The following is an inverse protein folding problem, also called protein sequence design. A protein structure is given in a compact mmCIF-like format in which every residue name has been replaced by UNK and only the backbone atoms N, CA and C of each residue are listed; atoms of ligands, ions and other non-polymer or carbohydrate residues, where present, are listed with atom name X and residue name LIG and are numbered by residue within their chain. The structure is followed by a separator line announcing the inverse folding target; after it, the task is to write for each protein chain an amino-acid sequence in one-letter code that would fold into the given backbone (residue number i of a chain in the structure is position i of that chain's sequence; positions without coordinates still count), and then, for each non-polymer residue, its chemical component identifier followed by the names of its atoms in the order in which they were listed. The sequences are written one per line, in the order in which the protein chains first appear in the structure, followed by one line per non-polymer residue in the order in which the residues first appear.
data_IF_553866466370
#
_entry.id   IF_553866466370
#
_cell.length_a   1.000
_cell.length_b   1.000
_cell.length_c   1.000
_cell.angle_alpha   90.00
_cell.angle_beta   90.00
_cell.angle_gamma   90.00
#
_symmetry.space_group_name_H-M   'P 1'
#
loop_
_entity.id
_entity.type
_entity.pdbx_description
1 polymer ?
#
# COMPACT_ATOMS: atom_id res chain seq x y z
N UNK A 1 11.01 -29.64 -2.47
CA UNK A 1 10.75 -28.04 -3.22
C UNK A 1 9.90 -27.57 -1.85
N UNK A 2 10.83 -25.78 -2.05
CA UNK A 2 10.67 -25.03 -1.11
C UNK A 2 8.82 -24.33 -1.05
N UNK A 3 8.01 -24.95 -0.21
CA UNK A 3 6.65 -24.56 -0.44
C UNK A 3 7.01 -22.82 -0.44
N UNK A 4 6.02 -22.22 -0.90
CA UNK A 4 5.98 -20.95 -1.24
C UNK A 4 5.53 -20.37 0.06
N UNK A 5 6.11 -19.87 0.84
CA UNK A 5 5.84 -19.40 2.41
C UNK A 5 4.87 -18.23 2.10
N UNK A 6 4.51 -18.13 1.12
CA UNK A 6 3.49 -16.65 1.14
C UNK A 6 1.73 -16.90 0.91
N UNK A 7 1.60 -18.69 0.47
CA UNK A 7 0.32 -18.88 0.59
C UNK A 7 -0.35 -19.08 2.41
N UNK A 8 0.46 -19.13 3.03
CA UNK A 8 -0.16 -19.48 4.55
C UNK A 8 -0.86 -18.61 5.11
N UNK A 9 -0.53 -17.07 5.38
CA UNK A 9 -1.61 -16.63 6.05
C UNK A 9 -2.52 -16.16 5.36
N UNK A 10 -3.13 -15.98 3.87
CA UNK A 10 -4.22 -15.67 3.35
C UNK A 10 -5.22 -17.06 3.34
N UNK A 11 -4.94 -18.30 3.76
CA UNK A 11 -5.22 -19.45 3.91
C UNK A 11 -6.28 -19.41 5.17
N UNK A 12 -5.04 -18.55 6.27
CA UNK A 12 -5.71 -18.96 7.94
C UNK A 12 -6.58 -17.90 7.85
N UNK A 13 -6.21 -17.00 7.26
CA UNK A 13 -7.52 -15.56 7.58
C UNK A 13 -8.34 -15.83 6.90
N UNK A 14 -8.77 -16.88 6.04
CA UNK A 14 -9.97 -16.98 5.52
C UNK A 14 -10.91 -17.67 6.44
N UNK A 15 -10.12 -19.03 6.58
CA UNK A 15 -10.90 -19.66 8.00
C UNK A 15 -11.04 -19.51 9.22
N UNK A 16 -9.84 -17.89 9.59
CA UNK A 16 -10.60 -17.64 11.06
C UNK A 16 -11.38 -16.91 10.46
N UNK A 17 -11.94 -15.83 9.50
CA UNK A 17 -12.99 -14.79 9.04
C UNK A 17 -14.17 -15.60 9.33
N UNK A 18 -14.20 -16.58 8.67
CA UNK A 18 -15.40 -17.65 8.76
C UNK A 18 -15.73 -17.79 10.02
N UNK A 19 -14.99 -18.26 10.51
CA UNK A 19 -15.29 -18.67 12.33
C UNK A 19 -15.77 -17.50 13.20
N UNK A 20 -15.39 -16.23 12.47
CA UNK A 20 -15.87 -15.09 13.26
C UNK A 20 -17.61 -15.34 13.31
N UNK A 21 -17.76 -16.17 12.06
CA UNK A 21 -19.31 -16.08 12.35
C UNK A 21 -19.78 -17.64 12.27
N UNK A 22 -20.97 -18.38 11.70
CA UNK A 22 -21.81 -19.60 11.58
C UNK A 22 -21.21 -19.96 10.24
N UNK A 23 -20.29 -19.81 9.69
CA UNK A 23 -19.76 -20.06 8.35
C UNK A 23 -19.33 -21.61 8.27
N UNK A 24 -19.48 -22.28 7.13
CA UNK A 24 -18.49 -23.19 6.77
C UNK A 24 -17.49 -23.03 5.60
N UNK A 25 -16.13 -23.83 5.80
CA UNK A 25 -15.09 -23.27 4.87
C UNK A 25 -14.53 -23.73 4.65
N UNK A 26 -13.82 -24.29 3.58
CA UNK A 26 -13.33 -25.50 2.36
C UNK A 26 -12.13 -25.22 1.83
N UNK A 27 -11.42 -25.74 2.07
CA UNK A 27 -9.92 -25.65 0.86
C UNK A 27 -10.09 -26.48 -0.15
N UNK A 28 -9.99 -25.48 -1.24
CA UNK A 28 -9.89 -26.25 -2.71
C UNK A 28 -8.98 -25.64 -3.57
N UNK A 29 -8.71 -26.57 -4.73
CA UNK A 29 -7.85 -26.08 -5.95
C UNK A 29 -8.52 -25.69 -6.86
N UNK A 30 -9.31 -23.95 -6.76
CA UNK A 30 -9.20 -23.54 -7.37
C UNK A 30 -10.21 -24.00 -9.17
N UNK A 31 -9.45 -24.03 -10.34
CA UNK A 31 -9.92 -24.35 -11.52
C UNK A 31 -9.44 -26.36 -11.79
N UNK A 32 -9.00 -26.48 -11.01
CA UNK A 32 -8.21 -28.01 -11.49
C UNK A 32 -9.01 -29.04 -11.34
N UNK A 33 -10.28 -29.09 -10.59
CA UNK A 33 -11.60 -29.68 -10.85
C UNK A 33 -12.25 -29.66 -9.61
N UNK A 34 -13.64 -29.45 -9.36
CA UNK A 34 -14.10 -29.74 -8.38
C UNK A 34 -14.80 -30.62 -7.73
N UNK A 35 -13.85 -30.50 -6.03
CA UNK A 35 -13.92 -31.96 -5.25
C UNK A 35 -12.85 -32.50 -4.91
N UNK A 36 -11.69 -31.79 -4.27
CA UNK A 36 -10.32 -32.41 -4.19
C UNK A 36 -10.52 -31.21 -3.05
N UNK A 37 -11.25 -32.48 -2.02
CA UNK A 37 -11.82 -31.62 -0.46
C UNK A 37 -10.29 -31.59 0.40
N UNK A 38 -9.49 -30.56 0.25
CA UNK A 38 -8.02 -30.79 0.99
C UNK A 38 -8.26 -31.05 2.71
N UNK A 39 -7.91 -31.83 3.44
CA UNK A 39 -8.19 -32.10 4.63
C UNK A 39 -6.74 -30.77 5.44
N UNK A 40 -6.74 -30.56 6.07
CA UNK A 40 -5.93 -29.97 6.99
C UNK A 40 -5.91 -29.71 8.38
N UNK A 41 -4.93 -30.00 9.28
CA UNK A 41 -5.09 -30.03 10.64
C UNK A 41 -5.73 -29.15 11.45
N UNK A 42 -6.22 -27.80 10.86
CA UNK A 42 -6.79 -26.66 11.67
C UNK A 42 -8.62 -27.20 11.92
N UNK A 43 -8.73 -28.33 10.68
CA UNK A 43 -10.03 -28.64 10.76
C UNK A 43 -10.06 -29.97 11.70
N UNK A 44 -9.28 -30.52 12.31
CA UNK A 44 -9.18 -31.85 13.67
C UNK A 44 -9.02 -31.11 14.67
N UNK A 45 -9.23 -30.16 14.63
CA UNK A 45 -8.87 -29.06 15.86
C UNK A 45 -9.93 -29.08 16.80
N UNK A 46 -9.75 -29.52 18.57
CA UNK A 46 -10.79 -29.35 19.18
C UNK A 46 -11.25 -28.13 19.81
N UNK A 47 -11.48 -27.41 18.91
CA UNK A 47 -12.13 -25.77 18.78
C UNK A 47 -13.72 -25.76 19.98
N UNK A 48 -14.63 -26.48 19.24
CA UNK A 48 -15.80 -27.28 19.95
C UNK A 48 -16.75 -26.17 19.43
N UNK A 49 -17.38 -25.78 20.38
CA UNK A 49 -18.55 -24.62 19.89
C UNK A 49 -18.33 -23.46 20.38
N UNK A 50 -19.16 -22.00 19.57
CA UNK A 50 -18.44 -21.06 19.64
C UNK A 50 -19.44 -20.75 21.33
N UNK A 51 -18.70 -19.34 21.97
CA UNK A 51 -19.25 -19.51 23.48
C UNK A 51 -20.40 -18.32 23.20
N UNK A 52 -19.83 -17.77 21.84
CA UNK A 52 -21.17 -15.96 21.92
C UNK A 52 -20.24 -15.53 20.47
N UNK A 53 -21.25 -14.26 20.18
CA UNK A 53 -20.76 -13.54 18.88
C UNK A 53 -19.04 -13.54 18.99
N UNK A 54 -18.58 -13.17 17.85
CA UNK A 54 -17.36 -12.06 17.65
C UNK A 54 -17.49 -10.65 18.17
N UNK A 55 -16.39 -10.52 18.92
CA UNK A 55 -15.83 -9.18 18.92
C UNK A 55 -14.99 -8.37 18.64
N UNK A 56 -15.24 -7.14 18.06
CA UNK A 56 -13.72 -6.34 17.61
C UNK A 56 -12.96 -5.63 18.65
N UNK A 57 -11.95 -5.37 18.52
CA UNK A 57 -10.97 -5.02 19.62
C UNK A 57 -10.79 -3.43 18.65
N UNK A 58 -10.65 -2.30 19.88
CA UNK A 58 -10.17 -0.94 19.40
C UNK A 58 -9.31 -1.12 18.33
N UNK A 59 -7.75 -1.66 18.32
CA UNK A 59 -7.21 -2.16 16.74
C UNK A 59 -7.70 -2.40 15.77
N UNK A 60 -8.74 -3.30 15.90
CA UNK A 60 -9.85 -3.42 14.70
C UNK A 60 -9.33 -4.91 14.49
N UNK A 61 -8.80 -6.22 15.76
CA UNK A 61 -8.33 -7.23 15.55
C UNK A 61 -10.07 -7.94 15.83
N UNK A 62 -10.25 -9.00 15.00
CA UNK A 62 -11.60 -9.82 15.38
C UNK A 62 -11.36 -10.87 16.35
N UNK A 63 -11.77 -10.95 17.68
CA UNK A 63 -12.12 -12.73 17.90
C UNK A 63 -12.89 -12.81 18.70
N UNK A 64 -12.67 -14.26 18.71
CA UNK A 64 -14.21 -15.36 19.01
C UNK A 64 -13.65 -16.13 20.07
N UNK A 65 -14.54 -16.41 20.48
CA UNK A 65 -14.32 -17.38 21.81
C UNK A 65 -14.68 -18.72 21.58
N UNK A 66 -13.93 -20.23 22.12
CA UNK A 66 -14.98 -21.23 21.60
C UNK A 66 -15.21 -21.88 23.07
N UNK A 67 -15.36 -23.12 23.21
CA UNK A 67 -15.11 -24.03 24.49
C UNK A 67 -14.12 -24.99 24.22
N UNK A 68 -13.17 -24.30 23.55
CA UNK A 68 -11.97 -25.36 23.17
C UNK A 68 -10.53 -24.82 23.37
N UNK A 69 -11.26 -23.10 22.93
CA UNK A 69 -10.28 -22.28 22.45
C UNK A 69 -10.79 -20.45 22.08
N UNK A 70 -9.65 -20.19 21.47
CA UNK A 70 -9.94 -18.68 20.57
C UNK A 70 -9.52 -18.59 19.54
N UNK A 71 -10.42 -17.74 18.28
CA UNK A 71 -10.10 -17.48 17.37
C UNK A 71 -9.80 -16.23 17.05
N UNK A 72 -8.86 -15.68 16.63
CA UNK A 72 -8.24 -14.13 16.01
C UNK A 72 -8.25 -13.88 15.00
N UNK A 73 -8.41 -12.96 13.89
CA UNK A 73 -8.41 -12.46 12.76
C UNK A 73 -8.01 -11.13 12.47
N UNK A 74 -6.86 -10.86 12.07
CA UNK A 74 -6.36 -9.28 11.62
C UNK A 74 -6.72 -9.19 10.31
N UNK A 75 -7.68 -8.42 9.90
CA UNK A 75 -8.26 -7.84 8.72
C UNK A 75 -7.97 -6.53 8.56
N UNK A 76 -6.91 -6.04 9.08
CA UNK A 76 -6.29 -4.85 8.64
C UNK A 76 -5.02 -4.91 8.16
N UNK A 77 -4.30 -3.58 7.58
CA UNK A 77 -3.23 -3.97 6.95
C UNK A 77 -1.82 -3.53 7.79
N UNK A 78 -2.21 -3.71 9.03
CA UNK A 78 -1.03 -3.59 10.21
C UNK A 78 -0.59 -4.94 10.33
N UNK A 79 0.49 -5.53 11.03
CA UNK A 79 0.30 -6.29 12.10
C UNK A 79 -0.11 -5.65 13.25
N UNK A 80 -0.38 -6.88 14.06
CA UNK A 80 -1.39 -6.63 15.36
C UNK A 80 -0.86 -7.50 16.44
N UNK A 81 -1.10 -7.42 17.63
CA UNK A 81 -0.54 -8.09 18.68
C UNK A 81 -2.10 -8.71 19.50
N UNK A 82 -2.10 -10.03 19.98
CA UNK A 82 -3.07 -10.81 20.12
C UNK A 82 -2.86 -11.34 21.93
N UNK A 83 -3.28 -10.70 23.10
CA UNK A 83 -3.36 -11.60 24.09
C UNK A 83 -4.17 -12.20 24.68
N UNK A 84 -4.55 -13.32 24.51
CA UNK A 84 -5.72 -13.94 25.00
C UNK A 84 -6.14 -14.31 26.35
N UNK A 85 -5.75 -13.96 27.33
CA UNK A 85 -5.54 -13.53 28.86
C UNK A 85 -5.10 -14.89 29.17
N UNK A 86 -3.70 -15.58 29.02
CA UNK A 86 -3.24 -17.12 29.54
C UNK A 86 -2.53 -17.65 28.32
N UNK A 87 -1.94 -18.84 28.47
CA UNK A 87 -1.63 -19.62 27.88
C UNK A 87 -2.20 -20.30 27.14
N UNK A 88 -1.41 -20.02 25.53
CA UNK A 88 -2.38 -20.68 24.84
C UNK A 88 -0.92 -21.49 23.46
N UNK A 89 -1.31 -22.22 22.90
CA UNK A 89 -0.50 -22.93 21.63
C UNK A 89 -1.20 -22.66 20.69
N UNK A 90 -0.41 -21.51 19.43
CA UNK A 90 -1.14 -21.13 18.00
C UNK A 90 -0.75 -22.84 17.72
N UNK A 91 -1.79 -22.71 16.73
CA UNK A 91 -2.08 -24.50 16.33
C UNK A 91 -0.78 -24.36 14.90
N UNK A 92 -0.72 -22.68 13.97
CA UNK A 92 -0.67 -22.99 12.74
C UNK A 92 1.08 -22.42 13.41
N UNK A 93 1.74 -22.79 14.44
CA UNK A 93 3.29 -22.39 14.33
C UNK A 93 3.60 -23.29 15.55
N UNK A 94 2.26 -23.96 15.90
CA UNK A 94 2.90 -24.80 17.07
C UNK A 94 3.23 -24.34 18.02
N UNK A 95 3.78 -22.97 18.32
CA UNK A 95 4.43 -21.98 19.61
C UNK A 95 3.28 -21.85 20.90
N UNK A 96 3.80 -22.00 22.05
CA UNK A 96 3.22 -21.92 23.06
C UNK A 96 3.47 -20.10 23.39
N UNK A 97 2.83 -19.19 23.95
CA UNK A 97 2.88 -17.93 24.45
C UNK A 97 1.63 -17.49 24.70
N UNK A 98 1.71 -16.53 25.15
CA UNK A 98 0.76 -15.37 26.02
C UNK A 98 0.24 -14.14 25.15
N UNK A 99 1.41 -13.98 23.91
CA UNK A 99 1.17 -12.95 23.74
C UNK A 99 1.24 -13.53 21.95
N UNK A 100 0.51 -13.32 20.97
CA UNK A 100 1.13 -13.57 19.33
C UNK A 100 0.87 -12.07 18.66
N UNK A 101 1.90 -12.01 17.63
CA UNK A 101 1.76 -11.54 16.55
C UNK A 101 1.30 -11.78 15.02
N UNK A 102 -0.04 -11.05 14.65
CA UNK A 102 -0.69 -11.67 14.07
C UNK A 102 -0.64 -10.69 12.88
N UNK A 103 -0.08 -11.13 11.79
CA UNK A 103 0.65 -10.65 10.61
C UNK A 103 -0.82 -9.26 9.60
N UNK A 104 -0.73 -8.44 8.74
CA UNK A 104 -1.93 -8.23 8.11
C UNK A 104 -2.25 -9.72 7.13
N UNK A 105 -3.73 -9.12 7.54
CA UNK A 105 -4.73 -10.33 6.40
C UNK A 105 -3.85 -12.02 6.89
N UNK A 106 -4.32 -11.63 8.45
CA UNK A 106 -3.62 -13.43 9.32
C UNK A 106 -5.11 -13.95 9.71
N UNK A 107 -4.77 -15.40 9.98
CA UNK A 107 -5.64 -15.53 10.83
C UNK A 107 -5.19 -16.89 12.52
N UNK A 108 -5.59 -16.51 13.17
CA UNK A 108 -4.90 -17.45 14.63
C UNK A 108 -5.93 -18.20 15.20
N UNK A 109 -5.88 -19.79 15.27
CA UNK A 109 -6.34 -20.74 16.27
C UNK A 109 -5.39 -20.76 17.50
N UNK A 110 -5.97 -20.37 18.42
CA UNK A 110 -5.65 -20.78 20.09
C UNK A 110 -6.02 -21.22 20.55
N UNK A 111 -4.76 -22.58 20.89
CA UNK A 111 -5.68 -23.79 22.19
C UNK A 111 -4.98 -23.41 23.68
N UNK A 112 -5.75 -23.33 24.76
CA UNK A 112 -5.23 -22.85 25.69
C UNK A 112 -4.09 -24.45 26.37
N UNK A 113 -3.50 -23.94 27.24
CA UNK A 113 -2.15 -25.47 26.98
C UNK A 113 -1.62 -25.01 28.78
N UNK A 114 -1.42 -25.97 29.27
CA UNK A 114 -0.29 -26.15 30.90
C UNK A 114 1.34 -26.26 29.96
N UNK A 115 1.18 -26.81 28.83
CA UNK A 115 3.01 -26.90 27.75
C UNK A 115 4.33 -25.67 29.00
N UNK A 116 4.96 -25.91 29.12
CA UNK A 116 5.96 -24.97 29.12
C UNK A 116 6.09 -23.76 27.38
N UNK A 117 6.17 -21.93 27.93
CA UNK A 117 6.71 -21.72 26.98
C UNK A 117 7.56 -21.78 26.37
N UNK A 118 7.42 -21.63 24.57
CA UNK A 118 8.30 -21.66 23.68
C UNK A 118 9.53 -20.88 24.17
N UNK A 119 10.86 -21.18 23.86
CA UNK A 119 11.77 -20.31 24.07
C UNK A 119 12.21 -19.16 22.82
N UNK A 120 12.64 -18.09 23.16
CA UNK A 120 12.55 -16.74 22.25
C UNK A 120 11.27 -16.15 22.34
N UNK A 121 11.71 -14.93 21.62
CA UNK A 121 10.54 -13.71 21.93
C UNK A 121 9.21 -13.84 20.32
N UNK A 122 7.96 -13.91 20.11
CA UNK A 122 7.30 -13.88 18.86
C UNK A 122 7.97 -12.57 18.35
N UNK A 123 7.97 -12.67 16.57
CA UNK A 123 8.32 -12.03 15.91
C UNK A 123 7.55 -10.82 16.11
N UNK A 124 8.40 -9.67 16.44
CA UNK A 124 7.98 -7.89 16.36
C UNK A 124 7.04 -7.50 15.25
N UNK A 125 5.51 -6.50 15.84
CA UNK A 125 5.30 -6.21 14.23
C UNK A 125 5.87 -5.32 13.51
N UNK A 126 6.26 -5.71 12.14
CA UNK A 126 6.91 -4.99 11.34
C UNK A 126 6.14 -3.73 10.89
N UNK A 127 5.42 -3.55 10.66
CA UNK A 127 4.61 -2.72 10.08
C UNK A 127 2.84 -2.24 11.40
N UNK A 128 2.90 -1.38 12.32
CA UNK A 128 1.91 -1.06 12.74
C UNK A 128 1.23 0.44 12.26
N UNK A 129 0.17 0.61 13.50
CA UNK A 129 -1.05 1.37 12.51
C UNK A 129 -0.62 2.55 13.92
N UNK A 130 0.41 2.49 14.66
CA UNK A 130 0.83 3.59 15.38
C UNK A 130 2.03 3.93 14.81
N UNK A 131 2.30 5.79 15.08
CA UNK A 131 3.22 6.68 14.35
C UNK A 131 4.17 6.26 15.83
N UNK A 132 5.58 5.84 14.20
CA UNK A 132 6.88 5.49 14.86
C UNK A 132 7.58 6.96 15.59
N UNK A 133 8.10 6.52 16.42
CA UNK A 133 9.08 7.73 17.44
C UNK A 133 10.13 8.29 16.15
N UNK A 134 10.61 7.55 15.39
CA UNK A 134 11.71 7.44 14.11
C UNK A 134 10.84 6.82 12.48
N UNK A 135 12.20 7.76 11.39
CA UNK A 135 11.65 6.45 10.35
C UNK A 135 11.90 5.39 10.36
N UNK A 136 10.93 4.70 9.54
CA UNK A 136 11.17 3.51 9.51
C UNK A 136 10.86 3.07 7.67
N UNK A 137 11.84 2.04 7.57
CA UNK A 137 11.75 2.00 6.16
C UNK A 137 11.54 -0.13 6.60
N UNK A 138 10.37 -0.37 5.96
CA UNK A 138 9.94 -2.12 6.29
C UNK A 138 10.06 -2.63 4.72
N UNK A 139 10.37 -3.65 4.71
CA UNK A 139 9.87 -4.93 4.00
C UNK A 139 9.32 -5.73 4.38
N UNK A 140 8.55 -5.64 3.45
CA UNK A 140 6.97 -7.00 4.19
C UNK A 140 7.15 -8.35 3.14
N UNK A 141 7.13 -9.33 4.06
CA UNK A 141 6.73 -10.86 3.48
C UNK A 141 6.41 -10.74 1.78
N UNK A 142 5.46 -10.44 1.20
CA UNK A 142 5.40 -10.11 0.17
C UNK A 142 5.88 -8.99 -0.84
N UNK A 143 6.92 -8.35 -0.21
CA UNK A 143 7.58 -7.82 -1.01
C UNK A 143 7.60 -6.49 -0.83
N UNK A 144 6.27 -6.06 -0.36
CA UNK A 144 5.45 -4.78 0.02
C UNK A 144 6.92 -4.09 0.50
N UNK A 145 7.04 -2.39 -0.06
CA UNK A 145 7.82 -1.54 0.90
C UNK A 145 7.04 -0.79 1.60
N UNK A 146 7.07 -0.53 2.79
CA UNK A 146 6.66 0.55 3.48
C UNK A 146 7.46 1.60 4.22
N UNK A 147 7.60 2.95 4.10
CA UNK A 147 8.64 3.96 5.03
C UNK A 147 7.36 4.39 5.74
N UNK A 148 7.33 4.81 7.13
CA UNK A 148 6.50 5.87 7.87
C UNK A 148 7.48 6.55 8.70
N UNK A 149 7.05 8.22 9.04
CA UNK A 149 7.32 9.32 9.32
C UNK A 149 7.11 9.55 11.23
N UNK A 150 7.88 10.12 11.86
CA UNK A 150 7.29 10.50 13.03
C UNK A 150 6.29 11.70 12.92
N UNK A 151 6.16 12.07 11.71
CA UNK A 151 5.05 13.20 11.68
C UNK A 151 4.04 12.42 11.02
N UNK A 152 3.59 10.90 11.10
CA UNK A 152 2.65 10.23 10.28
C UNK A 152 2.72 10.02 9.15
N UNK A 153 3.33 10.76 8.24
CA UNK A 153 3.10 10.22 7.16
C UNK A 153 3.64 8.13 6.81
N UNK A 154 2.97 8.05 5.81
CA UNK A 154 3.21 6.61 5.39
C UNK A 154 3.09 5.79 4.08
N UNK A 155 4.06 6.06 3.48
CA UNK A 155 3.76 5.34 2.03
C UNK A 155 4.19 3.53 1.90
N UNK A 156 3.30 3.03 1.15
CA UNK A 156 3.09 2.02 0.21
C UNK A 156 3.69 1.58 -0.97
N UNK A 157 4.69 0.87 -1.28
CA UNK A 157 5.20 0.34 -2.80
C UNK A 157 5.02 -0.66 -2.46
N UNK A 158 4.61 -1.42 -4.12
CA UNK A 158 4.61 -3.10 -4.74
C UNK A 158 5.99 -3.57 -4.59
N UNK A 159 5.99 -4.79 -5.03
CA UNK A 159 6.95 -5.30 -5.23
C UNK A 159 7.71 -4.62 -6.79
N UNK A 160 6.77 -3.69 -7.30
CA UNK A 160 7.43 -3.10 -9.18
C UNK A 160 7.83 -2.10 -8.54
N UNK A 161 7.46 -0.78 -7.32
CA UNK A 161 7.54 0.16 -7.13
C UNK A 161 6.60 0.88 -7.53
N UNK A 162 5.53 0.36 -7.83
CA UNK A 162 4.45 1.31 -7.62
C UNK A 162 3.94 1.23 -6.69
N UNK A 163 3.78 2.69 -6.26
CA UNK A 163 3.09 3.74 -4.68
C UNK A 163 1.95 3.31 -4.92
N UNK A 164 1.18 2.28 -4.20
CA UNK A 164 0.15 2.14 -4.29
C UNK A 164 -0.56 3.08 -2.94
N UNK A 165 -0.33 3.46 -2.09
CA UNK A 165 -0.60 4.62 -0.84
C UNK A 165 0.07 4.94 -0.23
N UNK A 166 -0.33 6.55 -0.16
CA UNK A 166 0.08 7.52 0.67
C UNK A 166 -0.13 7.72 1.34
N UNK A 167 -0.20 7.60 2.76
CA UNK A 167 -1.46 7.50 4.40
C UNK A 167 -0.79 8.54 5.38
N UNK A 168 -2.03 9.86 5.51
CA UNK A 168 -1.30 10.38 6.41
C UNK A 168 -1.93 10.47 7.92
N UNK A 169 -1.99 10.75 8.76
CA UNK A 169 -2.23 9.44 10.38
C UNK A 169 -3.59 9.04 9.83
N UNK A 170 -2.98 7.24 9.18
CA UNK A 170 -4.25 6.69 8.41
C UNK A 170 -4.97 6.87 7.39
N UNK A 171 -5.11 7.90 6.91
CA UNK A 171 -6.16 8.39 5.70
C UNK A 171 -5.11 8.59 4.88
N UNK A 172 -6.25 8.46 3.71
CA UNK A 172 -5.66 8.95 2.26
C UNK A 172 -5.73 10.17 1.71
N UNK A 173 -4.37 11.25 1.91
CA UNK A 173 -4.70 12.67 1.66
C UNK A 173 -4.74 12.68 -0.39
N UNK A 174 -3.84 11.52 -1.07
CA UNK A 174 -4.14 11.63 -1.88
C UNK A 174 -3.46 10.07 -2.41
N UNK A 175 -3.56 9.85 -4.05
CA UNK A 175 -3.05 8.94 -4.62
C UNK A 175 -2.25 8.74 -5.55
N UNK A 176 -1.61 7.79 -6.09
CA UNK A 176 -0.84 8.15 -7.47
C UNK A 176 0.76 8.26 -7.06
N UNK A 177 1.17 9.21 -7.84
CA UNK A 177 3.12 8.56 -7.86
C UNK A 177 3.74 8.13 -8.34
N UNK A 178 2.92 6.92 -9.14
CA UNK A 178 3.46 6.60 -10.14
C UNK A 178 3.79 6.36 -11.27
N UNK A 179 4.44 6.62 -12.19
CA UNK A 179 3.86 6.92 -13.95
C UNK A 179 3.33 5.76 -14.77
N UNK A 180 2.42 6.49 -15.26
CA UNK A 180 2.44 5.71 -16.60
C UNK A 180 2.45 6.19 -17.93
N UNK A 181 3.41 4.80 -18.27
CA UNK A 181 3.51 5.22 -19.85
C UNK A 181 3.28 4.82 -20.91
N UNK A 182 2.39 5.14 -21.85
CA UNK A 182 1.58 4.71 -22.40
C UNK A 182 1.87 4.71 -24.05
N UNK A 183 1.41 3.91 -25.42
CA UNK A 183 1.97 3.70 -26.41
C UNK A 183 0.93 4.11 -26.98
N UNK A 184 0.53 4.54 -28.59
CA UNK A 184 -1.22 4.87 -29.47
C UNK A 184 -1.69 3.05 -29.40
N UNK A 185 -2.97 3.00 -29.45
CA UNK A 185 -3.68 3.83 -29.09
C UNK A 185 -4.24 4.66 -27.80
N UNK A 186 -3.66 3.62 -27.12
CA UNK A 186 -3.40 3.63 -25.46
C UNK A 186 -3.14 2.33 -24.70
N UNK A 187 -2.15 1.97 -25.13
CA UNK A 187 -1.83 0.41 -24.18
C UNK A 187 -1.07 1.34 -23.64
N UNK A 188 -0.77 0.57 -21.89
CA UNK A 188 -0.02 0.67 -20.72
C UNK A 188 0.80 -0.21 -20.93
N UNK A 189 2.75 0.18 -20.54
CA UNK A 189 3.58 0.00 -20.48
C UNK A 189 3.09 -1.07 -19.31
N UNK A 190 3.89 -2.10 -18.98
CA UNK A 190 3.76 -3.13 -17.71
C UNK A 190 5.39 -3.25 -17.31
N UNK A 191 5.62 -3.48 -15.95
CA UNK A 191 6.17 -4.03 -15.56
C UNK A 191 6.77 -5.78 -15.71
N UNK A 192 7.48 -6.38 -16.22
CA UNK A 192 7.71 -7.67 -16.68
C UNK A 192 8.75 -8.28 -15.91
N UNK A 193 9.87 -7.54 -15.52
CA UNK A 193 10.94 -8.05 -14.39
C UNK A 193 11.25 -6.44 -13.86
N UNK A 194 11.31 -7.16 -12.19
CA UNK A 194 12.05 -6.54 -11.37
C UNK A 194 12.52 -6.72 -10.47
N UNK A 195 14.10 -5.87 -10.45
CA UNK A 195 14.58 -6.38 -9.14
C UNK A 195 14.79 -6.21 -7.69
N UNK A 196 14.59 -6.64 -6.53
CA UNK A 196 14.39 -6.83 -5.08
C UNK A 196 14.81 -5.29 -4.76
N UNK A 197 13.41 -4.78 -4.72
CA UNK A 197 13.83 -3.35 -3.60
C UNK A 197 14.46 -3.49 -2.86
N UNK A 198 15.23 -2.23 -2.32
CA UNK A 198 15.96 -1.78 -1.34
C UNK A 198 15.28 -0.93 -0.81
N UNK A 199 15.39 -1.01 0.83
CA UNK A 199 14.92 0.11 1.75
C UNK A 199 15.89 -0.07 3.05
N UNK A 200 15.93 1.31 3.27
CA UNK A 200 16.89 1.90 4.36
C UNK A 200 16.55 2.80 5.35
N UNK A 201 16.55 3.44 6.60
CA UNK A 201 16.41 4.14 7.29
C UNK A 201 17.29 4.72 8.04
N UNK A 202 17.55 6.11 8.11
CA UNK A 202 18.74 6.48 8.82
C UNK A 202 17.73 8.04 9.83
N UNK A 203 18.32 8.52 10.89
CA UNK A 203 17.52 9.61 11.88
C UNK A 203 17.28 10.60 10.52
N UNK A 204 17.93 10.81 9.64
CA UNK A 204 17.32 11.90 8.88
C UNK A 204 16.36 12.01 7.88
N UNK A 205 16.47 10.27 6.93
CA UNK A 205 16.14 10.11 5.44
C UNK A 205 15.52 8.83 5.60
N UNK A 206 15.01 8.00 5.19
CA UNK A 206 14.49 6.44 4.95
C UNK A 206 14.50 7.07 3.25
N UNK A 207 14.61 5.96 2.85
CA UNK A 207 14.96 5.75 0.78
C UNK A 207 14.22 4.18 0.73
N UNK A 208 13.62 4.08 -0.59
CA UNK A 208 13.54 2.95 -1.61
C UNK A 208 14.51 3.33 -2.97
N UNK A 209 14.59 1.98 -3.25
CA UNK A 209 14.88 2.21 -4.65
C UNK A 209 14.16 0.95 -5.49
N UNK A 210 14.06 1.08 -6.47
CA UNK A 210 13.22 0.30 -7.21
C UNK A 210 13.84 -0.01 -8.65
N UNK A 211 14.37 -0.87 -9.55
CA UNK A 211 14.47 -1.21 -10.64
C UNK A 211 14.06 -1.82 -11.63
N UNK A 212 13.81 -2.18 -13.03
CA UNK A 212 12.74 -3.21 -13.46
C UNK A 212 12.86 -2.44 -14.88
N UNK A 213 12.41 -3.29 -15.75
CA UNK A 213 12.21 -3.11 -17.48
C UNK A 213 10.12 -2.81 -17.48
N UNK A 214 10.37 -2.40 -18.03
CA UNK A 214 8.64 -1.79 -18.56
C UNK A 214 8.52 -2.25 -20.04
N UNK A 215 7.55 -2.99 -20.20
CA UNK A 215 7.01 -3.47 -21.92
C UNK A 215 6.36 -3.29 -22.26
N UNK A 216 5.47 -2.99 -23.80
CA UNK A 216 4.62 -3.13 -24.51
C UNK A 216 4.38 -3.97 -26.17
N UNK A 217 4.21 -4.83 -25.75
CA UNK A 217 4.49 -5.84 -27.53
C UNK A 217 6.09 -5.62 -27.38
N UNK A 218 6.48 -5.33 -28.51
CA UNK A 218 7.94 -5.53 -28.24
C UNK A 218 8.74 -4.13 -28.04
N UNK A 219 8.26 -3.38 -27.82
CA UNK A 219 8.73 -2.11 -27.03
C UNK A 219 9.06 -2.18 -25.42
N UNK A 220 10.31 -1.63 -25.32
CA UNK A 220 11.32 -2.11 -24.10
C UNK A 220 11.97 -0.61 -23.45
N UNK A 221 11.40 -0.52 -22.31
CA UNK A 221 12.17 0.60 -21.42
C UNK A 221 13.01 0.29 -19.82
N UNK A 222 13.99 0.09 -19.90
CA UNK A 222 14.43 0.49 -18.50
C UNK A 222 13.97 1.35 -17.52
N UNK A 223 13.95 0.86 -15.87
CA UNK A 223 13.45 2.24 -15.04
C UNK A 223 14.49 1.91 -13.99
N UNK A 224 14.42 3.16 -13.03
CA UNK A 224 14.68 3.29 -11.86
C UNK A 224 14.19 3.91 -11.28
N UNK A 225 12.94 3.80 -9.68
CA UNK A 225 12.86 4.45 -9.37
C UNK A 225 12.96 4.88 -7.56
N UNK A 226 14.06 5.80 -7.07
CA UNK A 226 13.87 6.13 -5.85
C UNK A 226 13.16 7.19 -5.56
N UNK A 227 12.65 6.52 -4.43
CA UNK A 227 11.87 7.36 -3.01
C UNK A 227 12.51 8.10 -2.29
N UNK A 228 12.87 8.87 -1.72
CA UNK A 228 13.54 9.69 -0.01
C UNK A 228 12.09 9.84 0.89
N UNK A 229 12.23 9.94 1.97
CA UNK A 229 11.46 10.54 2.60
C UNK A 229 12.41 10.94 4.00
N UNK A 230 11.70 11.91 4.48
CA UNK A 230 11.97 13.15 5.45
C UNK A 230 11.35 12.83 6.84
N UNK A 231 11.74 13.45 8.43
CA UNK A 231 10.78 12.72 9.11
C UNK A 231 10.01 13.85 9.45
N UNK A 232 9.78 15.24 8.43
CA UNK A 232 8.90 16.27 8.41
C UNK A 232 8.18 16.13 6.98
N UNK A 233 7.41 14.52 6.95
CA UNK A 233 6.21 14.11 6.25
C UNK A 233 6.39 14.74 4.88
N UNK A 234 7.85 15.40 4.44
CA UNK A 234 8.22 15.26 3.05
C UNK A 234 8.99 14.31 2.62
N UNK A 235 8.15 13.91 0.85
CA UNK A 235 8.83 12.71 0.26
C UNK A 235 9.46 12.95 -1.32
N UNK A 236 10.26 12.78 -1.82
CA UNK A 236 11.12 12.38 -3.20
C UNK A 236 10.54 11.23 -3.90
N UNK A 237 10.22 11.56 -5.02
CA UNK A 237 10.38 9.97 -6.02
C UNK A 237 10.89 11.11 -7.36
N UNK A 238 11.98 10.45 -7.57
CA UNK A 238 12.79 10.31 -8.64
C UNK A 238 12.49 9.19 -9.89
N UNK A 239 12.57 9.53 -11.02
CA UNK A 239 12.00 8.46 -12.06
C UNK A 239 12.80 8.94 -12.98
N UNK A 240 14.07 7.82 -13.30
CA UNK A 240 15.04 7.78 -14.72
C UNK A 240 14.04 6.72 -15.68
N UNK A 241 13.99 6.61 -16.84
CA UNK A 241 13.69 5.83 -17.47
C UNK A 241 14.27 5.92 -19.25
N UNK A 242 14.95 4.79 -19.43
CA UNK A 242 15.59 4.74 -20.64
C UNK A 242 15.14 3.73 -21.66
N UNK A 243 15.00 3.99 -23.24
CA UNK A 243 14.33 3.37 -23.79
C UNK A 243 15.30 2.26 -24.10
N UNK A 244 14.92 0.92 -23.95
CA UNK A 244 16.00 0.01 -24.47
C UNK A 244 15.37 -0.31 -25.92
N UNK A 245 14.46 0.59 -26.62
CA UNK A 245 13.98 0.11 -28.33
C UNK A 245 13.28 1.16 -28.53
N UNK A 246 13.59 1.82 -29.98
CA UNK A 246 12.47 2.75 -30.25
C UNK A 246 11.08 2.57 -29.97
N UNK A 247 10.22 3.88 -29.17
CA UNK A 247 9.06 3.80 -29.08
C UNK A 247 8.30 5.21 -29.29
N UNK A 248 7.31 4.28 -29.51
CA UNK A 248 6.29 5.96 -30.37
C UNK A 248 5.37 5.71 -29.30
N UNK A 249 5.72 6.58 -28.13
CA UNK A 249 4.63 7.49 -26.54
C UNK A 249 3.58 8.10 -27.27
N UNK A 250 2.50 7.52 -26.65
CA UNK A 250 1.30 8.47 -26.46
C UNK A 250 1.31 9.45 -25.49
N UNK A 251 1.96 9.19 -24.35
CA UNK A 251 1.99 9.74 -23.06
C UNK A 251 3.32 9.10 -21.86
N UNK A 252 4.19 10.24 -21.73
CA UNK A 252 4.19 9.49 -20.09
C UNK A 252 3.75 10.73 -19.37
N UNK A 253 2.68 9.95 -17.94
CA UNK A 253 2.34 10.92 -17.26
C UNK A 253 2.94 10.36 -15.93
N UNK A 254 3.37 11.69 -14.77
CA UNK A 254 3.19 11.49 -13.39
C UNK A 254 2.32 12.38 -12.94
N UNK A 255 1.65 12.02 -12.03
CA UNK A 255 -0.03 12.45 -11.43
C UNK A 255 0.09 11.71 -9.87
N UNK A 256 -1.14 12.69 -9.25
CA UNK A 256 -1.48 12.62 -7.97
C UNK A 256 -2.98 12.63 -8.26
N UNK A 257 -3.74 11.94 -7.53
CA UNK A 257 -5.50 12.39 -7.70
C UNK A 257 -5.73 12.76 -5.98
N UNK A 258 -6.08 14.02 -5.95
CA UNK A 258 -6.95 14.45 -4.84
C UNK A 258 -8.33 13.88 -4.88
N UNK A 259 -8.84 13.10 -3.91
CA UNK A 259 -10.68 13.13 -3.84
C UNK A 259 -11.17 14.09 -3.53
N UNK A 260 -12.23 14.17 -4.23
CA UNK A 260 -13.09 15.34 -4.24
C UNK A 260 -13.76 15.43 -3.23
N UNK A 261 -14.47 14.69 -2.35
CA UNK A 261 -14.81 14.66 -1.42
C UNK A 261 -13.59 15.57 0.39
N UNK A 262 -12.44 15.67 -0.65
CA UNK A 262 -11.62 15.95 0.64
C UNK A 262 -11.23 17.13 0.48
N UNK A 263 -11.22 17.26 -1.10
CA UNK A 263 -10.50 18.74 -1.58
C UNK A 263 -11.84 19.79 -2.16
N UNK A 264 -13.35 19.18 -2.40
CA UNK A 264 -13.66 20.12 -2.85
C UNK A 264 -14.15 21.51 -2.10
N UNK A 265 -13.63 22.96 -2.92
CA UNK A 265 -13.66 24.13 -2.01
C UNK A 265 -12.22 24.37 -1.31
N UNK A 266 -11.12 23.36 -1.98
CA UNK A 266 -9.98 23.49 -1.26
C UNK A 266 -9.33 24.81 -1.75
N UNK A 267 -8.59 26.04 -1.24
CA UNK A 267 -7.38 26.35 -1.98
C UNK A 267 -6.35 26.11 -3.02
N UNK A 268 -6.28 26.23 -4.16
CA UNK A 268 -4.95 25.79 -4.88
C UNK A 268 -4.01 27.17 -5.37
N UNK A 269 -2.94 26.80 -4.93
CA UNK A 269 -1.82 27.76 -5.43
C UNK A 269 -0.84 27.36 -6.23
N UNK A 270 -0.55 27.73 -7.34
CA UNK A 270 0.24 27.74 -8.74
C UNK A 270 1.27 28.72 -9.00
N UNK A 271 2.52 28.81 -9.72
CA UNK A 271 3.10 29.57 -10.16
C UNK A 271 2.53 31.00 -10.14
N UNK A 272 1.28 31.29 -10.99
CA UNK A 272 0.83 32.21 -11.49
C UNK A 272 -0.25 32.52 -11.50
N UNK A 273 -1.31 31.83 -9.92
CA UNK A 273 -2.77 31.80 -10.58
C UNK A 273 -3.02 30.82 -9.16
N UNK A 274 -3.68 31.51 -7.88
CA UNK A 274 -4.69 31.13 -6.81
C UNK A 274 -6.32 30.69 -7.57
N UNK A 275 -7.03 29.57 -7.09
CA UNK A 275 -7.82 29.33 -7.42
C UNK A 275 -8.45 28.52 -6.23
N UNK A 276 -9.97 28.60 -6.58
CA UNK A 276 -10.80 27.22 -5.04
C UNK A 276 -10.91 26.14 -6.09
N UNK A 277 -11.04 24.83 -5.52
CA UNK A 277 -11.18 23.85 -6.28
C UNK A 277 -13.49 23.77 -6.70
N UNK A 278 -13.71 23.59 -7.50
CA UNK A 278 -15.18 23.39 -7.74
C UNK A 278 -15.48 22.74 -7.27
N UNK A 279 -16.63 22.98 -6.41
CA UNK A 279 -17.53 21.80 -5.75
C UNK A 279 -18.57 21.29 -6.82
N UNK A 280 -18.71 21.36 -8.02
CA UNK A 280 -19.70 20.88 -8.72
C UNK A 280 -18.91 20.49 -9.98
N UNK A 281 -18.96 19.80 -11.06
CA UNK A 281 -18.24 19.59 -12.37
C UNK A 281 -18.39 20.22 -13.17
N UNK A 282 -16.58 20.40 -13.37
CA UNK A 282 -16.27 21.59 -14.78
C UNK A 282 -15.96 20.97 -15.87
N UNK A 283 -15.74 21.55 -16.82
CA UNK A 283 -15.33 20.77 -18.18
C UNK A 283 -13.40 21.41 -18.51
N UNK A 284 -13.21 23.06 -17.66
CA UNK A 284 -12.06 23.59 -18.00
C UNK A 284 -11.06 23.02 -17.12
N UNK A 285 -10.08 22.81 -17.65
CA UNK A 285 -8.52 23.01 -16.70
C UNK A 285 -8.34 23.96 -15.54
N UNK A 286 -8.42 23.43 -14.65
CA UNK A 286 -8.21 24.82 -13.62
C UNK A 286 -6.98 25.67 -13.66
N UNK A 287 -5.89 24.41 -13.18
CA UNK A 287 -4.76 24.92 -13.81
C UNK A 287 -3.96 24.32 -15.29
N UNK A 288 -3.61 24.90 -15.80
CA UNK A 288 -2.85 24.72 -17.26
C UNK A 288 -1.15 23.87 -16.66
N UNK A 289 -0.11 25.16 -16.00
CA UNK A 289 0.94 24.86 -15.81
C UNK A 289 1.47 25.12 -14.66
N UNK A 290 2.19 24.68 -13.54
CA UNK A 290 3.25 25.32 -12.27
C UNK A 290 3.70 24.41 -12.31
N UNK A 291 5.21 24.49 -11.96
CA UNK A 291 6.05 23.51 -11.31
C UNK A 291 5.35 23.26 -9.57
N UNK A 292 5.13 24.37 -8.85
CA UNK A 292 5.21 24.57 -7.46
C UNK A 292 3.28 24.43 -7.28
N UNK A 293 2.77 23.42 -6.76
CA UNK A 293 1.23 23.49 -6.76
C UNK A 293 1.11 23.33 -4.93
N UNK A 294 0.18 24.26 -4.22
CA UNK A 294 -0.10 24.30 -2.92
C UNK A 294 -1.45 24.00 -3.09
N UNK A 295 -2.09 23.12 -2.15
CA UNK A 295 -3.61 22.58 -2.20
C UNK A 295 -3.77 22.69 -0.80
N UNK A 296 -4.69 23.33 -0.29
CA UNK A 296 -4.53 23.80 1.07
C UNK A 296 -6.37 23.20 1.46
N UNK A 297 -6.72 22.14 2.13
CA UNK A 297 -7.87 21.43 2.69
C UNK A 297 -7.69 21.91 4.20
N UNK A 298 -9.63 21.46 4.71
CA UNK A 298 -9.95 21.25 6.01
C UNK A 298 -8.55 19.94 6.42
N UNK A 299 -8.38 19.39 5.44
CA UNK A 299 -7.94 17.95 5.89
C UNK A 299 -6.63 17.68 6.01
N UNK A 300 -5.85 18.41 5.05
CA UNK A 300 -4.22 18.68 4.73
C UNK A 300 -3.75 19.74 3.83
N UNK A 301 -2.33 20.56 4.30
CA UNK A 301 -2.42 21.54 3.25
C UNK A 301 -0.84 20.20 2.20
N UNK A 302 -0.98 20.18 1.18
CA UNK A 302 0.02 19.45 0.42
C UNK A 302 1.13 20.63 -0.28
N UNK A 303 2.15 20.55 -1.06
CA UNK A 303 2.80 21.29 -1.35
C UNK A 303 3.72 20.07 -2.61
N UNK A 304 3.54 20.42 -3.56
CA UNK A 304 4.10 19.24 -4.88
C UNK A 304 5.02 20.52 -5.80
N UNK A 305 5.73 19.91 -5.53
CA UNK A 305 7.43 20.59 -6.56
C UNK A 305 7.72 19.95 -7.49
N UNK A 306 7.57 19.83 -8.64
CA UNK A 306 7.84 18.84 -10.07
C UNK A 306 8.99 19.62 -10.62
N UNK A 307 9.77 19.00 -11.28
CA UNK A 307 10.64 18.83 -13.08
C UNK A 307 9.71 19.29 -14.24
N UNK A 308 8.69 18.36 -14.53
CA UNK A 308 8.30 18.92 -15.64
C UNK A 308 6.90 20.14 -14.78
N UNK A 309 6.41 20.93 -15.59
CA UNK A 309 5.02 21.30 -15.16
C UNK A 309 3.70 20.78 -15.25
N UNK A 310 2.84 20.93 -13.99
CA UNK A 310 1.85 20.19 -13.63
C UNK A 310 0.57 20.72 -14.14
N UNK A 311 -0.39 20.46 -14.74
CA UNK A 311 -1.94 21.00 -14.95
C UNK A 311 -2.81 19.99 -13.56
N UNK A 312 -3.74 21.00 -12.87
CA UNK A 312 -4.81 20.44 -12.63
C UNK A 312 -6.19 20.55 -13.40
N UNK A 313 -6.74 18.93 -13.39
CA UNK A 313 -7.68 19.04 -13.64
C UNK A 313 -8.76 18.00 -13.34
N UNK A 314 -10.43 19.09 -13.42
CA UNK A 314 -11.30 17.79 -13.24
C UNK A 314 -11.74 17.02 -13.39
N UNK A 315 -11.19 15.50 -12.90
CA UNK A 315 -11.65 14.37 -13.98
C UNK A 315 -12.24 13.55 -13.62
N UNK A 316 -13.86 14.20 -13.08
CA UNK A 316 -15.11 14.04 -12.90
C UNK A 316 -15.65 14.03 -14.46
N UNK A 317 -15.22 14.85 -15.24
CA UNK A 317 -15.40 14.74 -16.57
C UNK A 317 -15.26 13.09 -17.43
N UNK A 318 -14.37 12.31 -17.09
CA UNK A 318 -13.98 11.07 -17.34
C UNK A 318 -15.16 10.04 -16.33
N UNK A 319 -15.71 10.63 -15.09
CA UNK A 319 -16.39 9.64 -14.30
C UNK A 319 -15.15 9.20 -13.35
N UNK A 320 -14.11 9.96 -12.63
CA UNK A 320 -14.31 9.53 -11.50
C UNK A 320 -14.07 10.84 -10.49
N UNK A 321 -14.29 10.62 -9.49
CA UNK A 321 -14.58 11.12 -7.91
C UNK A 321 -13.46 12.39 -7.83
N UNK A 322 -12.09 12.53 -8.74
CA UNK A 322 -10.89 13.01 -8.31
C UNK A 322 -10.88 14.39 -8.88
N UNK A 323 -9.91 15.57 -8.33
CA UNK A 323 -9.01 16.27 -9.36
C UNK A 323 -7.61 15.15 -9.64
N UNK A 324 -7.40 15.28 -10.93
CA UNK A 324 -6.05 14.71 -11.14
C UNK A 324 -4.79 15.71 -11.92
N UNK A 325 -4.00 16.03 -10.51
CA UNK A 325 -2.54 16.82 -10.66
C UNK A 325 -1.45 16.19 -11.48
N UNK A 326 -0.90 16.30 -12.91
CA UNK A 326 -0.51 15.53 -13.40
C UNK A 326 0.65 16.09 -14.73
N UNK A 327 1.92 15.84 -14.58
CA UNK A 327 2.81 16.35 -15.37
C UNK A 327 3.22 15.37 -16.96
N UNK A 328 3.53 15.81 -18.01
CA UNK A 328 4.08 15.48 -19.20
C UNK A 328 5.26 15.37 -19.89
N UNK A 329 6.04 14.76 -19.26
CA UNK A 329 7.69 14.90 -19.44
C UNK A 329 7.59 14.69 -20.84
N UNK A 330 7.44 13.31 -21.30
CA UNK A 330 7.32 12.93 -23.09
C UNK A 330 6.03 12.80 -23.36
N UNK A 331 6.09 12.86 -24.54
CA UNK A 331 4.82 12.20 -26.08
C UNK A 331 5.84 12.43 -27.39
N UNK A 332 5.56 11.44 -28.27
CA UNK A 332 5.93 11.41 -29.80
C UNK A 332 6.77 10.24 -29.95
N UNK A 333 7.69 10.52 -30.96
CA UNK A 333 8.68 9.05 -31.69
C UNK A 333 10.29 9.70 -30.32
N UNK A 334 10.32 7.94 -29.90
CA UNK A 334 11.15 8.19 -28.79
C UNK A 334 12.41 6.94 -29.33
N UNK A 335 13.49 7.69 -29.87
CA UNK A 335 14.89 6.65 -29.72
C UNK A 335 15.48 5.60 -29.09
N UNK A 336 15.64 4.60 -28.76
CA UNK A 336 16.73 3.63 -28.38
C UNK A 336 18.28 4.47 -28.04
N UNK A 337 18.19 4.54 -26.42
CA UNK A 337 19.51 5.11 -25.91
C UNK A 337 19.00 6.07 -24.88
N UNK A 338 17.93 6.84 -25.73
CA UNK A 338 17.11 8.16 -24.75
C UNK A 338 16.81 8.24 -23.76
N UNK A 339 16.61 8.74 -22.72
CA UNK A 339 17.02 8.76 -21.01
C UNK A 339 16.12 10.17 -20.73
N UNK A 340 15.83 9.84 -19.44
CA UNK A 340 14.83 11.41 -19.13
C UNK A 340 14.99 10.66 -17.59
N UNK A 341 14.42 12.09 -17.08
CA UNK A 341 14.18 11.71 -15.26
C UNK A 341 13.53 12.33 -14.84
N UNK A 342 12.37 12.43 -14.10
CA UNK A 342 11.20 13.03 -13.37
C UNK A 342 11.47 12.88 -12.09
N UNK A 343 11.52 14.01 -11.55
CA UNK A 343 11.33 14.66 -9.86
C UNK A 343 9.99 14.78 -9.23
N UNK A 344 9.75 14.32 -8.43
CA UNK A 344 8.06 14.58 -7.92
C UNK A 344 8.75 14.90 -6.47
N UNK A 345 8.40 16.21 -5.42
CA UNK A 345 8.52 16.33 -4.28
C UNK A 345 7.22 16.54 -3.57
N UNK A 346 6.57 16.10 -2.69
CA UNK A 346 5.68 16.41 -1.70
C UNK A 346 5.69 16.71 -0.51
N UNK A 347 5.04 17.35 0.00
CA UNK A 347 5.43 17.68 1.66
C UNK A 347 3.82 17.85 1.75
N UNK A 348 3.37 16.55 2.98
CA UNK A 348 2.28 16.78 3.63
C UNK A 348 2.19 17.28 5.27
N UNK A 349 1.08 17.92 5.68
CA UNK A 349 0.55 18.97 6.61
C UNK A 349 -0.40 18.27 6.84
N UNK A 350 -0.72 18.95 7.94
CA UNK A 350 -2.37 18.90 8.72
C UNK A 350 -2.58 19.73 8.20
N UNK A 351 -4.08 20.36 8.04
CA UNK A 351 -4.85 21.52 7.27
C UNK A 351 -5.05 22.27 8.78
N UNK A 352 -5.18 23.25 8.52
CA UNK A 352 -5.68 24.42 9.67
C UNK A 352 -7.53 24.17 9.87
N UNK A 353 -7.43 23.43 10.94
CA UNK A 353 -9.27 23.32 11.51
C UNK A 353 -9.66 24.01 11.75
#
# INVERSE_FOLDING_TARGET
MPRAKYGCSIRRFGLATTLMGDGYFAYDCANMGRGNRWWYPEFDTPLGRPKGPAGRNADGIWQRAFTGGAVATNGTNYDAVVEPGGKYRDLSTGRVAIRFTLRRFDGRILLPTDAPLTPGEDAPPRLTAAVPEKLLATKLDDGTVAIQTPGGLELRFEPTGALRNILFNGRTPLTGGWPVVAAPPRTHFRVVESQPATASATETEAAAVFAGELTEGDHRGAFVETCTVTPDNRFTLHFDFTANTDLNLRMWRHYFFLPVRDYAGATVVGDEKTLKLPEERGDEPLLSSAKHVEVRSKQATLTVDSSPPLSLIDHRKWGTPDYLLAGYPVSGAVKQGATWSVELTVSVQAGEG
#
